data_IF_866461180361
#
_entry.id   IF_866461180361
#
_cell.length_a   1.000
_cell.length_b   1.000
_cell.length_c   1.000
_cell.angle_alpha   90.00
_cell.angle_beta   90.00
_cell.angle_gamma   90.00
#
_symmetry.space_group_name_H-M   'P 1'
#
loop_
_entity.id
_entity.type
_entity.pdbx_description
1 polymer ?
#
# COMPACT_ATOMS: atom_id res chain seq x y z
N UNK A 1 -5.77 -3.08 -17.35
CA UNK A 1 -6.07 -2.79 -16.45
C UNK A 1 -4.76 -3.71 -15.58
N UNK A 2 -3.91 -2.51 -14.52
CA UNK A 2 -2.55 -3.09 -13.97
C UNK A 2 -3.02 -3.80 -13.00
N UNK A 3 -1.80 -4.81 -12.39
CA UNK A 3 -2.08 -5.67 -11.41
C UNK A 3 -0.92 -5.43 -10.48
N UNK A 4 -1.17 -5.79 -9.11
CA UNK A 4 -0.25 -5.70 -8.13
C UNK A 4 -0.70 -7.36 -7.50
N UNK A 5 0.07 -7.67 -7.22
CA UNK A 5 -0.02 -9.44 -7.15
C UNK A 5 0.79 -10.01 -5.97
N UNK A 6 0.70 -10.45 -4.96
CA UNK A 6 1.37 -10.87 -3.99
C UNK A 6 2.17 -12.07 -4.19
N UNK A 7 3.70 -12.19 -4.02
CA UNK A 7 4.54 -13.19 -3.94
C UNK A 7 3.73 -14.86 -4.57
N UNK A 8 2.98 -15.41 -3.90
CA UNK A 8 2.07 -16.51 -4.60
C UNK A 8 1.19 -16.30 -5.16
N UNK A 9 0.86 -15.03 -6.05
CA UNK A 9 -0.25 -14.97 -6.68
C UNK A 9 -2.00 -14.75 -5.74
N UNK A 10 -1.98 -15.43 -4.82
CA UNK A 10 -2.97 -15.76 -4.55
C UNK A 10 -4.19 -14.22 -4.32
N UNK A 11 -4.02 -13.15 -3.73
CA UNK A 11 -4.07 -12.19 -3.89
C UNK A 11 -3.87 -10.98 -5.24
N UNK A 12 -4.37 -10.89 -5.79
CA UNK A 12 -4.35 -9.79 -6.66
C UNK A 12 -5.36 -8.54 -6.48
N UNK A 13 -4.44 -7.22 -6.75
CA UNK A 13 -4.80 -5.97 -6.33
C UNK A 13 -5.20 -5.16 -8.03
N UNK A 14 -6.23 -4.67 -8.51
CA UNK A 14 -6.16 -4.57 -10.05
C UNK A 14 -6.27 -2.83 -10.01
N UNK A 15 -5.80 -2.15 -10.58
CA UNK A 15 -5.78 -0.51 -10.33
C UNK A 15 -5.92 0.35 -12.31
N UNK A 16 -6.33 1.11 -12.64
CA UNK A 16 -6.72 1.74 -14.12
C UNK A 16 -5.47 2.17 -14.19
N UNK A 17 -4.64 2.63 -13.36
CA UNK A 17 -3.66 3.53 -14.02
C UNK A 17 -1.96 3.11 -12.95
N UNK A 18 -0.73 3.45 -13.90
CA UNK A 18 0.09 3.63 -13.10
C UNK A 18 0.53 4.73 -12.16
N UNK A 19 0.86 4.66 -11.00
CA UNK A 19 0.87 5.50 -10.03
C UNK A 19 1.89 6.62 -10.86
N UNK A 20 1.93 7.81 -10.71
CA UNK A 20 2.64 8.96 -10.48
C UNK A 20 3.37 9.07 -10.13
N UNK A 21 3.50 8.91 -8.43
CA UNK A 21 4.03 8.95 -7.49
C UNK A 21 4.13 8.16 -6.66
N UNK A 22 4.96 7.25 -5.68
CA UNK A 22 4.92 6.61 -4.54
C UNK A 22 5.50 6.96 -3.29
N UNK A 23 4.87 6.74 -2.10
CA UNK A 23 5.25 7.26 -0.80
C UNK A 23 6.37 5.92 -0.15
N UNK A 24 7.41 6.29 0.17
CA UNK A 24 8.15 5.76 1.00
C UNK A 24 8.11 6.34 2.28
N UNK A 25 8.16 5.87 3.36
CA UNK A 25 7.46 6.52 4.70
C UNK A 25 8.76 5.50 5.58
N UNK A 26 9.56 6.20 6.46
CA UNK A 26 10.40 5.90 7.20
C UNK A 26 9.64 5.17 8.21
N UNK A 27 8.41 5.88 8.80
CA UNK A 27 7.83 5.31 10.30
C UNK A 27 8.03 3.50 10.26
N UNK A 28 8.15 3.62 11.89
CA UNK A 28 8.26 2.14 12.37
C UNK A 28 7.73 0.80 11.55
N UNK A 29 6.46 0.83 10.70
CA UNK A 29 5.55 -0.05 10.26
C UNK A 29 6.34 0.11 8.62
N UNK A 30 6.07 1.39 8.03
CA UNK A 30 6.11 1.58 7.23
C UNK A 30 7.81 0.75 6.55
N UNK A 31 9.33 1.17 7.17
CA UNK A 31 10.42 0.88 6.82
C UNK A 31 10.32 -0.83 7.08
N UNK A 32 9.50 -1.16 7.84
CA UNK A 32 9.54 -2.75 8.16
C UNK A 32 8.68 -3.78 7.14
N UNK A 33 7.98 -3.00 6.89
CA UNK A 33 7.38 -3.90 5.46
C UNK A 33 7.77 -3.48 4.63
N UNK A 34 8.96 -2.40 4.59
CA UNK A 34 9.68 -2.60 3.16
C UNK A 34 8.88 -2.12 1.64
N UNK A 35 7.82 -1.28 2.25
CA UNK A 35 6.65 -0.67 1.14
C UNK A 35 6.75 0.52 0.40
N UNK A 36 6.25 0.23 -0.89
CA UNK A 36 5.88 1.84 -1.16
C UNK A 36 4.45 1.97 -1.57
N UNK A 37 4.14 3.25 -1.46
CA UNK A 37 2.63 3.01 -1.34
C UNK A 37 2.10 3.93 -2.40
N UNK A 38 1.19 3.55 -3.13
CA UNK A 38 0.63 3.97 -4.36
C UNK A 38 -1.15 4.35 -3.62
N UNK A 39 -1.11 5.67 -4.30
CA UNK A 39 -2.30 6.31 -3.19
C UNK A 39 -3.70 6.21 -4.66
N UNK A 40 -4.74 5.21 -4.24
CA UNK A 40 -5.95 5.22 -5.33
C UNK A 40 -7.21 5.54 -4.54
N UNK A 41 -8.34 5.93 -4.79
CA UNK A 41 -9.49 5.93 -4.70
C UNK A 41 -10.24 4.44 -4.60
N UNK A 42 -10.95 3.94 -3.82
CA UNK A 42 -11.40 2.78 -3.29
C UNK A 42 -12.42 2.24 -4.40
N UNK A 43 -13.01 3.04 -5.21
CA UNK A 43 -13.55 3.06 -6.04
C UNK A 43 -12.71 2.43 -7.73
N UNK A 44 -11.53 2.86 -7.35
CA UNK A 44 -10.69 2.80 -8.67
C UNK A 44 -9.91 1.62 -8.73
N UNK A 45 -10.05 0.86 -7.35
CA UNK A 45 -9.36 -0.87 -6.98
C UNK A 45 -10.04 -2.02 -6.55
N UNK A 46 -9.90 -2.74 -7.34
CA UNK A 46 -10.27 -4.14 -7.21
C UNK A 46 -9.62 -5.26 -6.13
N UNK A 47 -10.05 -5.55 -5.39
CA UNK A 47 -8.71 -6.47 -4.55
C UNK A 47 -9.91 -8.09 -5.27
N UNK A 48 -8.90 -9.13 -5.23
CA UNK A 48 -9.40 -10.89 -5.25
C UNK A 48 -8.26 -11.57 -4.43
N UNK A 49 -9.02 -11.93 -3.60
CA UNK A 49 -8.24 -12.78 -2.58
C UNK A 49 -9.32 -13.97 -2.45
N UNK A 50 -9.12 -14.96 -2.12
CA UNK A 50 -9.94 -16.07 -1.30
C UNK A 50 -10.69 -15.99 0.02
N UNK A 51 -11.53 -16.52 0.16
CA UNK A 51 -12.46 -16.38 1.33
C UNK A 51 -11.22 -16.32 2.64
N UNK A 52 -10.91 -15.67 3.50
CA UNK A 52 -10.13 -16.01 4.22
C UNK A 52 -8.43 -15.78 3.92
N UNK A 53 -8.12 -15.24 2.83
CA UNK A 53 -6.92 -15.43 1.92
C UNK A 53 -6.02 -13.88 2.44
N UNK A 54 -6.42 -13.00 2.99
CA UNK A 54 -5.93 -11.74 3.75
C UNK A 54 -6.66 -11.51 5.07
N UNK A 55 -5.32 -11.39 5.72
CA UNK A 55 -4.98 -11.13 7.65
C UNK A 55 -4.94 -9.65 7.50
N UNK A 56 -5.26 -9.20 8.69
CA UNK A 56 -5.01 -7.21 8.58
C UNK A 56 -4.31 -7.25 10.10
N UNK A 57 -3.84 -6.46 10.00
CA UNK A 57 -3.16 -5.86 11.46
C UNK A 57 -2.92 -4.34 11.30
N UNK A 58 -3.68 -3.51 12.42
CA UNK A 58 -3.76 -2.41 13.03
C UNK A 58 -2.97 -1.73 13.88
N UNK A 59 -2.02 -0.48 13.88
CA UNK A 59 -1.28 -0.40 15.41
C UNK A 59 -2.02 0.87 15.60
N UNK A 60 -1.23 1.33 16.41
CA UNK A 60 -1.90 2.47 17.80
C UNK A 60 -2.86 2.83 17.83
N UNK A 61 -3.14 4.42 17.25
CA UNK A 61 -4.95 4.47 16.73
C UNK A 61 -5.35 3.65 16.18
N UNK A 62 -5.00 2.81 15.84
CA UNK A 62 -5.90 2.21 15.10
C UNK A 62 -7.01 2.39 13.83
N UNK A 63 -5.74 3.29 13.12
CA UNK A 63 -6.38 4.52 11.89
C UNK A 63 -6.26 3.52 10.59
N UNK A 64 -5.09 2.90 10.38
CA UNK A 64 -4.86 1.91 9.18
C UNK A 64 -4.97 0.68 9.33
N UNK A 65 -5.44 -0.33 8.65
CA UNK A 65 -5.90 -1.57 8.58
C UNK A 65 -4.52 -2.16 7.48
N UNK A 66 -3.41 -2.52 7.82
CA UNK A 66 -2.64 -2.90 6.66
C UNK A 66 -3.13 -4.44 6.29
N UNK A 67 -2.98 -5.02 4.99
CA UNK A 67 -3.42 -6.07 4.71
C UNK A 67 -2.10 -7.02 4.16
N UNK A 68 -2.11 -8.39 4.53
CA UNK A 68 -1.66 -9.28 4.03
C UNK A 68 -1.74 -10.33 3.53
N UNK A 69 -1.51 -11.35 2.41
CA UNK A 69 -1.42 -12.49 2.13
C UNK A 69 -1.12 -13.62 3.53
N UNK A 70 -2.52 -14.38 3.65
CA UNK A 70 -2.08 -15.34 4.37
C UNK A 70 -1.30 -16.69 3.95
N UNK A 71 -0.76 -16.65 2.81
CA UNK A 71 -0.04 -17.42 2.61
C UNK A 71 1.15 -17.25 2.09
N UNK A 72 1.40 -16.36 1.72
CA UNK A 72 3.35 -15.74 1.29
C UNK A 72 3.25 -14.59 2.65
N UNK A 73 2.81 -13.80 2.75
CA UNK A 73 2.92 -12.76 3.91
C UNK A 73 3.29 -11.55 3.61
N UNK A 74 3.16 -11.35 2.41
CA UNK A 74 3.31 -10.59 1.57
C UNK A 74 2.45 -9.26 1.97
N UNK A 75 2.85 -8.08 2.40
CA UNK A 75 1.78 -6.94 2.74
C UNK A 75 1.61 -6.30 1.34
N UNK A 76 -0.08 -6.24 1.37
CA UNK A 76 -0.62 -5.87 -0.51
C UNK A 76 -1.01 -4.64 -0.36
N UNK A 77 -1.99 -3.96 0.43
CA UNK A 77 -2.52 -2.41 0.73
C UNK A 77 -2.84 -2.22 2.27
N UNK A 78 -3.16 -1.27 2.59
CA UNK A 78 -3.75 -0.93 3.53
C UNK A 78 -4.67 0.30 2.92
N UNK A 79 -5.98 0.41 4.01
CA UNK A 79 -7.13 0.76 4.35
C UNK A 79 -7.43 1.84 4.98
N UNK A 80 -7.75 3.22 5.08
CA UNK A 80 -8.39 3.80 6.62
C UNK A 80 -9.55 2.99 7.21
N UNK A 81 -9.50 3.10 8.05
CA UNK A 81 -10.95 2.31 8.93
C UNK A 81 -11.89 3.25 9.06
N UNK A 82 -13.23 2.15 8.55
CA UNK A 82 -14.02 3.45 8.09
C UNK A 82 -14.51 4.56 9.16
N UNK A 83 -14.08 4.57 10.90
CA UNK A 83 -14.30 5.78 11.12
C UNK A 83 -13.61 7.07 11.48
N UNK A 84 -12.81 6.68 10.19
CA UNK A 84 -11.69 7.93 9.85
C UNK A 84 -11.94 8.60 8.37
N UNK A 85 -12.88 8.14 8.22
CA UNK A 85 -13.80 8.81 6.48
C UNK A 85 -12.75 8.67 5.06
N UNK A 86 -11.72 8.00 5.28
CA UNK A 86 -10.90 7.99 3.81
C UNK A 86 -11.27 7.03 2.99
N UNK A 87 -11.70 7.70 1.38
CA UNK A 87 -12.01 6.69 0.88
C UNK A 87 -10.63 6.47 -0.19
N UNK A 88 -9.41 6.57 0.02
CA UNK A 88 -8.09 5.71 -0.15
C UNK A 88 -7.54 4.51 -0.14
N UNK A 89 -7.47 4.00 -0.85
CA UNK A 89 -6.41 2.33 -0.22
C UNK A 89 -5.65 2.96 -0.77
N UNK A 90 -4.23 2.42 -0.08
CA UNK A 90 -2.78 2.50 -0.39
C UNK A 90 -2.08 1.26 -1.04
N UNK A 91 -2.07 0.80 -2.35
CA UNK A 91 -1.55 -0.33 -2.81
C UNK A 91 0.07 -0.52 -2.90
N UNK A 92 0.54 -1.66 -2.01
CA UNK A 92 1.93 -1.83 -2.42
C UNK A 92 2.14 -1.86 -3.82
N UNK A 93 3.20 -0.64 -3.59
CA UNK A 93 3.46 -0.73 -5.05
C UNK A 93 5.09 -1.42 -5.49
N UNK A 94 5.76 -2.36 -4.40
CA UNK A 94 6.76 -3.06 -4.90
C UNK A 94 5.89 -4.84 -4.97
N UNK A 95 4.44 -4.62 -5.08
CA UNK A 95 3.96 -5.89 -5.54
C UNK A 95 3.27 -5.57 -7.45
N UNK A 96 3.71 -4.24 -7.83
CA UNK A 96 3.56 -4.43 -9.11
C UNK A 96 5.03 -4.88 -9.71
N UNK A 97 4.77 -5.64 -11.18
CA UNK A 97 6.09 -5.51 -11.97
C UNK A 97 6.48 -4.29 -12.45
N UNK A 98 7.80 -4.41 -12.41
CA UNK A 98 8.97 -3.52 -12.44
C UNK A 98 8.65 -2.75 -13.69
N UNK A 99 8.45 -2.77 -15.03
CA UNK A 99 7.91 -1.65 -15.62
C UNK A 99 6.78 -0.95 -15.10
N UNK A 100 5.52 -1.15 -14.79
CA UNK A 100 4.78 -0.11 -14.11
C UNK A 100 5.54 0.85 -13.17
N UNK A 101 6.73 0.51 -12.78
CA UNK A 101 7.49 1.45 -11.65
C UNK A 101 8.32 2.03 -12.55
N UNK A 102 8.46 2.14 -13.95
CA UNK A 102 9.83 2.76 -14.71
C UNK A 102 9.66 4.23 -14.37
N UNK A 103 10.03 4.90 -14.01
CA UNK A 103 10.08 6.46 -14.16
C UNK A 103 9.16 6.95 -12.80
N UNK A 104 8.61 6.37 -12.36
CA UNK A 104 7.43 6.64 -10.72
C UNK A 104 8.30 7.21 -10.21
N UNK A 105 8.03 8.66 -9.52
CA UNK A 105 8.79 9.51 -8.39
C UNK A 105 8.44 8.89 -7.26
N UNK A 106 9.35 8.61 -6.28
CA UNK A 106 9.19 8.65 -4.99
C UNK A 106 9.53 9.26 -4.09
N UNK A 107 8.74 10.05 -3.44
CA UNK A 107 7.81 10.66 -1.89
C UNK A 107 8.75 10.12 -0.96
N UNK A 108 9.70 10.51 -0.24
CA UNK A 108 10.19 10.46 0.74
C UNK A 108 8.87 11.04 2.40
N UNK A 109 8.68 10.48 2.68
CA UNK A 109 7.85 10.78 3.83
C UNK A 109 8.91 10.85 5.63
N UNK A 110 9.51 11.48 6.16
CA UNK A 110 9.76 11.52 7.84
C UNK A 110 8.24 11.04 8.38
N UNK A 111 8.04 9.89 8.28
CA UNK A 111 6.92 9.75 9.31
C UNK A 111 6.89 9.37 10.61
N UNK A 112 8.77 9.15 10.96
CA UNK A 112 9.39 9.02 12.32
C UNK A 112 8.83 10.31 13.29
N UNK A 113 9.22 10.80 12.97
CA UNK A 113 9.19 12.53 13.41
C UNK A 113 8.66 13.54 13.78
N UNK A 114 8.88 14.01 12.23
CA UNK A 114 8.04 15.29 11.55
C UNK A 114 6.64 15.33 11.21
N UNK A 115 6.50 13.97 10.14
CA UNK A 115 4.97 13.82 9.56
C UNK A 115 5.45 14.71 8.47
N UNK A 116 6.69 15.36 7.79
CA UNK A 116 6.80 16.27 6.94
C UNK A 116 7.70 15.31 5.64
N UNK A 117 7.21 15.94 4.42
CA UNK A 117 8.17 15.68 3.22
C UNK A 117 9.11 15.99 3.40
N UNK A 118 10.43 14.95 3.27
CA UNK A 118 11.84 15.58 2.86
C UNK A 118 12.31 16.26 2.07
N UNK A 119 11.69 16.76 1.00
CA UNK A 119 11.79 17.38 0.42
C UNK A 119 11.20 19.46 0.39
N UNK A 120 10.75 18.96 1.73
CA UNK A 120 10.19 20.55 2.19
C UNK A 120 10.93 20.80 4.16
N UNK A 121 12.07 20.13 4.20
CA UNK A 121 12.93 19.48 5.15
C UNK A 121 14.15 20.66 4.36
#
# INVERSE_FOLDING_TARGET
MLSAICHCGSVRIHVRRAPRTVTSCNCSICRRYGALWAYYSASSVQIEAPKGGLSSYSWRRKIRAYFRCNTCGCVTHYKYRKKWGSATVAVNATNFEPDVLQGVRVRKLDGASTWTWEYLQ
#
